data_IF_813478012379
#
_entry.id   IF_813478012379
#
_cell.length_a   1.000
_cell.length_b   1.000
_cell.length_c   1.000
_cell.angle_alpha   90.00
_cell.angle_beta   90.00
_cell.angle_gamma   90.00
#
_symmetry.space_group_name_H-M   'P 1'
#
loop_
_entity.id
_entity.type
_entity.pdbx_description
1 polymer ?
#
# COMPACT_ATOMS: atom_id res chain seq x y z
N UNK A 1 -25.94 -42.27 -25.32
CA UNK A 1 -26.78 -41.85 -23.70
C UNK A 1 -25.40 -41.36 -23.19
N UNK A 2 -25.58 -40.09 -23.01
CA UNK A 2 -24.12 -39.04 -22.63
C UNK A 2 -24.58 -39.31 -21.21
N UNK A 3 -22.74 -39.63 -20.79
CA UNK A 3 -22.68 -39.19 -19.18
C UNK A 3 -21.14 -37.94 -19.14
N UNK A 4 -21.43 -37.07 -19.14
CA UNK A 4 -20.43 -36.18 -18.58
C UNK A 4 -20.43 -35.99 -17.59
N UNK A 5 -19.35 -36.00 -16.50
CA UNK A 5 -19.40 -35.46 -15.06
C UNK A 5 -17.48 -35.18 -15.01
N UNK A 6 -17.96 -33.50 -15.27
CA UNK A 6 -17.58 -32.60 -14.64
C UNK A 6 -16.13 -32.61 -13.87
N UNK A 7 -15.00 -31.64 -14.39
CA UNK A 7 -14.18 -30.96 -13.95
C UNK A 7 -14.04 -30.49 -12.66
N UNK A 8 -13.16 -31.40 -11.85
CA UNK A 8 -12.45 -30.38 -10.34
C UNK A 8 -12.06 -28.85 -10.91
N UNK A 9 -12.72 -28.40 -10.50
CA UNK A 9 -12.80 -26.69 -10.38
C UNK A 9 -11.66 -26.73 -8.86
N UNK A 10 -10.48 -25.93 -9.59
CA UNK A 10 -9.72 -25.96 -8.76
C UNK A 10 -9.85 -24.20 -8.10
N UNK A 11 -9.99 -24.10 -6.69
CA UNK A 11 -10.92 -23.57 -5.76
C UNK A 11 -10.07 -22.16 -6.58
N UNK A 12 -10.85 -20.65 -6.92
CA UNK A 12 -10.49 -19.30 -7.52
C UNK A 12 -9.85 -19.24 -6.17
N UNK A 13 -8.60 -19.20 -6.21
CA UNK A 13 -7.57 -18.49 -5.23
C UNK A 13 -7.72 -17.18 -4.76
N UNK A 14 -9.16 -16.71 -4.61
CA UNK A 14 -9.54 -15.43 -3.97
C UNK A 14 -7.95 -14.71 -3.76
N UNK A 15 -7.39 -14.10 -4.29
CA UNK A 15 -6.23 -13.38 -3.88
C UNK A 15 -6.33 -12.16 -2.98
N UNK A 16 -5.54 -12.95 -1.87
CA UNK A 16 -4.96 -12.22 -0.44
C UNK A 16 -5.09 -10.73 -1.35
N UNK A 17 -5.68 -9.78 -1.26
CA UNK A 17 -5.31 -8.65 -1.84
C UNK A 17 -3.69 -8.46 -1.61
N UNK A 18 -2.72 -8.29 -2.49
CA UNK A 18 -1.43 -8.51 -1.83
C UNK A 18 -0.89 -6.94 -1.44
N UNK A 19 -1.46 -6.90 -0.03
CA UNK A 19 -0.68 -5.88 0.79
C UNK A 19 0.43 -5.46 0.96
N UNK A 20 0.62 -4.11 0.20
CA UNK A 20 2.00 -3.82 -0.05
C UNK A 20 3.30 -4.04 1.25
N UNK A 21 4.45 -4.47 1.10
CA UNK A 21 5.11 -4.42 2.27
C UNK A 21 5.23 -3.47 3.13
N UNK A 22 5.15 -3.95 4.80
CA UNK A 22 5.05 -2.53 5.58
C UNK A 22 6.44 -2.13 5.27
N UNK A 23 6.53 -0.63 4.95
CA UNK A 23 7.68 0.49 4.70
C UNK A 23 8.00 0.83 3.22
N UNK A 24 7.23 -0.29 2.46
CA UNK A 24 6.99 0.52 1.06
C UNK A 24 6.08 2.26 0.97
N UNK A 25 6.79 2.90 -0.08
CA UNK A 25 5.75 4.20 -0.59
C UNK A 25 4.78 2.96 -1.99
N UNK A 26 3.94 4.05 -1.38
CA UNK A 26 3.12 4.10 -2.20
C UNK A 26 2.09 5.11 -2.37
N UNK A 27 1.00 5.57 -3.93
CA UNK A 27 0.23 6.45 -3.97
C UNK A 27 -0.97 6.46 -3.51
N UNK A 28 -1.70 7.10 -3.04
CA UNK A 28 -3.21 6.53 -2.76
C UNK A 28 -3.86 7.30 -3.74
N UNK A 29 -4.80 6.26 -5.09
CA UNK A 29 -4.99 6.88 -5.74
C UNK A 29 -6.38 7.91 -5.93
N UNK A 30 -6.96 7.73 -4.76
CA UNK A 30 -8.18 8.90 -4.53
C UNK A 30 -7.57 10.19 -4.79
N UNK A 31 -6.41 10.28 -3.78
CA UNK A 31 -6.16 11.95 -4.36
C UNK A 31 -4.56 12.12 -4.45
N UNK A 32 -4.14 11.29 -4.64
CA UNK A 32 -2.69 11.30 -4.98
C UNK A 32 -1.43 11.54 -3.78
N UNK A 33 -2.38 11.12 -2.57
CA UNK A 33 -0.99 11.86 -1.45
C UNK A 33 -0.49 10.21 -1.84
N UNK A 34 1.14 10.77 -1.11
CA UNK A 34 2.04 9.29 -1.12
C UNK A 34 2.45 9.08 0.39
N UNK A 35 2.34 7.96 1.05
CA UNK A 35 2.49 7.37 2.14
C UNK A 35 3.26 6.19 2.38
N UNK A 36 4.01 5.97 3.28
CA UNK A 36 4.79 4.77 3.86
C UNK A 36 3.53 3.79 4.38
N UNK A 37 3.74 2.61 4.01
CA UNK A 37 2.82 1.35 4.27
C UNK A 37 3.54 1.16 6.20
N UNK A 38 2.25 1.34 7.22
CA UNK A 38 2.52 0.61 8.38
C UNK A 38 1.78 -0.42 8.68
N UNK A 39 1.14 -1.22 8.12
CA UNK A 39 0.31 -2.10 8.36
C UNK A 39 -0.95 -2.16 6.94
N UNK A 40 -1.81 -3.48 7.57
CA UNK A 40 -3.25 -3.14 7.25
C UNK A 40 -4.16 -3.60 8.45
N UNK A 41 -5.33 -2.71 8.62
CA UNK A 41 -6.38 -3.06 9.49
C UNK A 41 -7.55 -2.94 8.76
N UNK A 42 -8.44 -3.84 9.26
CA UNK A 42 -10.06 -3.37 8.36
C UNK A 42 -9.84 -3.29 7.39
N UNK A 43 -9.07 -3.92 6.49
CA UNK A 43 -9.18 -3.91 5.15
C UNK A 43 -8.66 -3.44 4.43
N UNK A 44 -8.31 -1.86 4.89
CA UNK A 44 -7.45 -0.53 4.39
C UNK A 44 -5.99 -0.99 4.77
N UNK A 45 -5.08 -0.58 3.57
CA UNK A 45 -3.81 -0.18 4.53
C UNK A 45 -3.90 1.17 4.96
N UNK A 46 -2.80 0.86 6.32
CA UNK A 46 -2.94 2.25 6.75
C UNK A 46 -1.27 3.00 6.49
N UNK A 47 -1.44 3.98 6.17
CA UNK A 47 -0.56 4.86 5.88
C UNK A 47 -0.28 6.04 6.80
N UNK A 48 1.18 6.53 6.62
CA UNK A 48 1.61 7.75 6.82
C UNK A 48 2.83 8.67 6.26
N UNK A 49 2.43 10.11 6.41
CA UNK A 49 3.02 10.43 5.39
C UNK A 49 4.71 10.66 5.69
N UNK A 50 5.46 10.53 4.51
CA UNK A 50 6.89 10.88 4.88
C UNK A 50 7.80 11.76 5.56
N UNK A 51 6.88 13.35 5.29
CA UNK A 51 7.04 14.20 5.72
C UNK A 51 6.97 14.31 7.53
N UNK A 52 5.99 13.00 7.66
CA UNK A 52 5.42 12.94 9.54
C UNK A 52 3.91 13.80 8.90
N UNK A 53 3.17 14.05 10.43
CA UNK A 53 1.92 14.21 9.82
C UNK A 53 0.77 13.26 10.32
N UNK A 54 -0.34 13.39 10.20
CA UNK A 54 -1.63 12.22 10.78
C UNK A 54 -1.49 10.90 9.56
N UNK A 55 -1.14 10.26 10.44
CA UNK A 55 -1.35 8.85 9.46
C UNK A 55 -3.26 8.66 8.55
N UNK A 56 -3.43 7.89 7.59
CA UNK A 56 -4.71 7.39 6.96
C UNK A 56 -4.67 6.12 6.55
N UNK A 57 -6.11 5.86 6.62
CA UNK A 57 -6.51 4.75 5.96
C UNK A 57 -6.92 4.51 4.04
N UNK A 58 -6.35 3.79 3.55
CA UNK A 58 -6.36 3.85 2.41
C UNK A 58 -6.83 2.52 1.68
N UNK A 59 -8.28 2.30 0.95
CA UNK A 59 -8.41 1.07 0.51
C UNK A 59 -7.50 0.44 -0.58
N UNK A 60 -7.73 -0.67 0.15
CA UNK A 60 -6.17 -1.48 -0.60
C UNK A 60 -6.50 -1.86 -2.39
N UNK A 61 -7.41 -1.54 -2.79
CA UNK A 61 -7.70 -1.12 -4.53
C UNK A 61 -7.61 0.06 -5.03
N UNK A 62 -7.63 1.26 -3.94
CA UNK A 62 -6.91 2.42 -4.36
C UNK A 62 -5.29 2.72 -3.73
N UNK A 63 -4.96 1.65 -3.76
CA UNK A 63 -2.83 1.59 -3.24
C UNK A 63 -2.64 1.38 -4.76
N UNK A 64 -1.63 2.10 -4.77
CA UNK A 64 -0.78 2.06 -6.06
C UNK A 64 0.80 2.19 -5.72
N UNK A 65 1.68 1.32 -6.55
CA UNK A 65 3.04 1.76 -6.16
C UNK A 65 3.45 2.85 -6.55
N UNK A 66 4.25 3.33 -5.49
CA UNK A 66 5.01 4.83 -5.83
C UNK A 66 6.19 4.49 -6.47
N UNK A 67 6.07 5.38 -8.02
CA UNK A 67 6.91 5.44 -8.76
C UNK A 67 8.35 5.69 -8.23
N UNK A 68 9.77 5.06 -8.48
CA UNK A 68 10.77 5.44 -7.94
C UNK A 68 11.87 6.88 -7.42
N UNK A 69 11.04 7.60 -8.61
CA UNK A 69 11.32 9.31 -8.20
C UNK A 69 10.45 10.01 -7.11
N UNK A 70 9.47 8.91 -6.68
CA UNK A 70 8.37 9.31 -5.44
C UNK A 70 9.44 8.76 -4.26
N UNK A 71 9.37 7.85 -4.28
CA UNK A 71 10.18 7.23 -3.42
C UNK A 71 11.22 7.93 -2.92
N UNK A 72 12.11 8.17 -3.97
CA UNK A 72 13.67 8.75 -3.33
C UNK A 72 13.22 10.18 -2.55
N UNK A 73 12.32 10.37 -3.66
CA UNK A 73 11.67 12.12 -2.39
C UNK A 73 11.17 11.69 -1.49
N UNK A 74 10.33 10.63 -0.98
CA UNK A 74 10.18 10.09 0.28
C UNK A 74 10.94 9.97 1.16
N UNK A 75 11.79 9.28 1.06
CA UNK A 75 13.26 9.01 1.69
C UNK A 75 13.47 10.02 2.31
N UNK A 76 14.37 10.55 1.26
CA UNK A 76 14.78 12.11 1.18
C UNK A 76 14.23 13.14 2.67
N UNK A 77 12.62 13.30 2.27
CA UNK A 77 11.82 13.80 3.66
C UNK A 77 11.93 13.17 4.40
N UNK A 78 11.73 11.79 5.08
CA UNK A 78 11.91 11.37 6.13
C UNK A 78 13.16 11.57 6.97
N UNK A 79 14.45 11.76 6.14
CA UNK A 79 15.50 11.31 6.44
C UNK A 79 15.93 13.27 6.88
N UNK A 80 15.14 13.88 6.17
CA UNK A 80 15.52 15.38 6.54
C UNK A 80 14.86 15.51 7.69
N UNK A 81 13.87 14.93 7.67
CA UNK A 81 13.02 15.09 8.99
C UNK A 81 13.64 14.42 10.71
N UNK A 82 14.18 13.48 10.41
CA UNK A 82 14.62 12.66 11.47
C UNK A 82 16.14 13.81 11.84
N UNK A 83 16.85 14.02 10.94
CA UNK A 83 17.66 15.61 11.24
C UNK A 83 17.59 16.66 11.14
N UNK A 84 15.90 17.07 11.55
CA UNK A 84 15.88 18.62 11.98
C UNK A 84 16.48 18.28 13.52
N UNK A 85 17.18 19.19 13.66
CA UNK A 85 17.34 20.08 15.35
C UNK A 85 16.15 20.45 15.72
N UNK A 86 16.02 20.88 17.19
CA UNK A 86 15.00 21.35 17.60
C UNK A 86 14.68 22.80 17.51
N UNK A 87 14.03 23.40 17.18
CA UNK A 87 13.68 24.93 17.17
C UNK A 87 13.80 25.54 18.48
#
# INVERSE_FOLDING_TARGET
MAGASEGVGVPEVVGVPEVPEAGAFVVDSRDGRVGRVIGLADGDVRLRPPGGGPEWACPADAVRPAPPGVVLRARVTEINREGQLPR
#
